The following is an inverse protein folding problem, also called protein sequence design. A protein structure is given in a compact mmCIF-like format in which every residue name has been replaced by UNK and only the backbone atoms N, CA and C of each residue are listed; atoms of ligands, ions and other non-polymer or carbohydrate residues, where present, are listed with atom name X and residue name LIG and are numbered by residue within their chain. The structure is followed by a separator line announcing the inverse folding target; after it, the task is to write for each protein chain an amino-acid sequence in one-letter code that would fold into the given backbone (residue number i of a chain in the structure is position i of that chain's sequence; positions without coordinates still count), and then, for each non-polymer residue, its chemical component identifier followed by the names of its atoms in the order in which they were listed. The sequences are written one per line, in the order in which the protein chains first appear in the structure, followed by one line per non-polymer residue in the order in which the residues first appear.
data_IF_682004966334
#
_entry.id   IF_682004966334
#
_cell.length_a   1.000
_cell.length_b   1.000
_cell.length_c   1.000
_cell.angle_alpha   90.00
_cell.angle_beta   90.00
_cell.angle_gamma   90.00
#
_symmetry.space_group_name_H-M   'P 1'
#
loop_
_entity.id
_entity.type
_entity.pdbx_description
1 polymer ?
#
# COMPACT_ATOMS: atom_id res chain seq x y z
N UNK A 1 -8.08 19.32 -14.99
CA UNK A 1 -8.53 18.17 -14.53
C UNK A 1 -8.09 17.46 -13.19
N UNK A 2 -8.89 17.68 -12.14
CA UNK A 2 -8.66 17.20 -10.68
C UNK A 2 -8.38 16.23 -10.56
N UNK A 3 -7.50 15.99 -9.49
CA UNK A 3 -6.88 14.59 -8.88
C UNK A 3 -7.83 13.85 -8.12
N UNK A 4 -8.38 12.18 -8.42
CA UNK A 4 -9.21 12.01 -7.34
C UNK A 4 -9.10 11.85 -5.93
N UNK A 5 -8.08 12.49 -5.15
CA UNK A 5 -7.00 12.70 -4.17
C UNK A 5 -7.54 14.49 -3.75
N UNK A 6 -8.19 14.86 -4.62
CA UNK A 6 -8.84 16.27 -3.91
C UNK A 6 -10.00 16.26 -3.15
N UNK A 7 -10.83 14.95 -2.92
CA UNK A 7 -11.98 15.01 -2.74
C UNK A 7 -11.66 14.32 -0.97
N UNK A 8 -10.79 13.52 -0.94
CA UNK A 8 -10.40 12.93 0.58
C UNK A 8 -9.22 13.48 1.14
N UNK A 9 -9.54 14.56 2.09
CA UNK A 9 -8.38 14.61 2.90
C UNK A 9 -7.91 13.81 3.89
N UNK A 10 -6.80 13.45 3.99
CA UNK A 10 -6.36 12.00 4.91
C UNK A 10 -6.96 12.07 6.78
N UNK A 11 -7.29 13.41 7.08
CA UNK A 11 -8.46 13.37 7.79
C UNK A 11 -9.43 12.25 7.58
N UNK A 12 -9.90 12.49 6.85
CA UNK A 12 -11.63 11.46 6.43
C UNK A 12 -11.23 10.23 6.84
N UNK A 13 -9.99 9.78 6.46
CA UNK A 13 -9.68 8.20 6.65
C UNK A 13 -9.48 7.32 7.66
N UNK A 14 -10.05 6.70 8.04
CA UNK A 14 -10.17 5.82 9.35
C UNK A 14 -9.75 4.34 9.05
N UNK A 15 -8.98 4.07 10.12
CA UNK A 15 -8.74 2.12 10.19
C UNK A 15 -10.30 1.46 10.40
N UNK A 16 -10.39 0.49 9.64
CA UNK A 16 -11.65 -0.60 10.03
C UNK A 16 -10.92 -0.91 11.32
N UNK A 17 -11.51 -0.68 11.91
CA UNK A 17 -11.75 -1.54 13.57
C UNK A 17 -11.54 -3.57 13.65
N UNK A 18 -11.88 -3.97 12.19
CA UNK A 18 -11.64 -5.08 12.07
C UNK A 18 -10.69 -6.32 12.81
N UNK A 19 -10.95 -6.85 13.45
CA UNK A 19 -10.15 -7.76 14.01
C UNK A 19 -9.48 -9.12 13.07
N UNK A 20 -8.31 -9.08 12.45
CA UNK A 20 -7.73 -10.11 12.25
C UNK A 20 -7.31 -10.94 12.24
N UNK A 21 -7.20 -12.17 11.75
CA UNK A 21 -6.16 -13.31 12.39
C UNK A 21 -4.61 -13.04 12.74
N UNK A 22 -4.21 -12.96 13.89
CA UNK A 22 -3.04 -12.97 14.01
C UNK A 22 -2.12 -13.81 13.33
N UNK A 23 -0.48 -13.41 13.29
CA UNK A 23 0.20 -14.36 12.31
C UNK A 23 0.01 -14.14 10.38
N UNK A 24 -0.72 -13.48 10.25
CA UNK A 24 -1.12 -13.77 8.64
C UNK A 24 -0.12 -12.57 8.67
N UNK A 25 0.85 -13.22 7.61
CA UNK A 25 2.19 -12.19 6.98
C UNK A 25 1.26 -11.09 5.77
N UNK A 26 0.05 -10.96 5.38
CA UNK A 26 -0.63 -10.29 4.59
C UNK A 26 -1.02 -8.94 5.11
N UNK A 27 -1.36 -9.21 6.45
CA UNK A 27 -1.63 -7.86 7.17
C UNK A 27 -0.42 -7.61 8.12
N UNK A 28 0.84 -7.73 8.47
CA UNK A 28 1.83 -7.29 9.02
C UNK A 28 2.35 -6.75 7.22
N UNK A 29 2.18 -6.82 6.15
CA UNK A 29 2.18 -6.13 5.36
C UNK A 29 1.37 -4.91 5.11
N UNK A 30 0.52 -5.36 5.10
CA UNK A 30 -0.93 -4.27 4.90
C UNK A 30 -0.52 -3.37 6.33
N UNK A 31 -0.24 -3.29 7.03
CA UNK A 31 -0.04 -2.24 8.49
C UNK A 31 1.21 -1.64 8.21
N UNK A 32 2.44 -2.49 7.27
CA UNK A 32 3.58 -1.68 7.23
C UNK A 32 3.15 -0.61 6.10
N UNK A 33 2.36 -0.67 5.09
CA UNK A 33 1.93 0.39 3.82
C UNK A 33 1.02 1.48 4.70
N UNK A 34 -0.02 0.88 5.62
CA UNK A 34 -0.72 1.59 5.89
C UNK A 34 -0.17 2.67 6.91
N UNK A 35 0.80 2.59 7.71
CA UNK A 35 1.92 3.27 8.75
C UNK A 35 1.98 4.61 7.79
N UNK A 36 2.26 4.42 6.48
CA UNK A 36 3.00 5.61 5.90
C UNK A 36 2.45 6.80 5.74
N UNK A 37 0.42 6.18 6.03
CA UNK A 37 -0.37 7.55 5.84
C UNK A 37 -0.17 8.08 6.75
N UNK A 38 0.43 8.00 8.02
CA UNK A 38 0.53 8.82 9.39
C UNK A 38 1.81 9.26 9.59
N UNK A 39 3.17 9.22 8.66
CA UNK A 39 4.23 9.95 8.54
C UNK A 39 4.00 11.14 8.59
N UNK A 40 5.08 11.74 9.07
CA UNK A 40 4.92 13.36 9.27
C UNK A 40 5.22 13.57 7.60
N UNK A 41 4.74 14.81 7.82
CA UNK A 41 4.91 15.61 6.10
C UNK A 41 5.25 16.35 5.34
N UNK A 42 7.25 15.87 6.39
CA UNK A 42 8.86 16.30 6.02
C UNK A 42 9.40 15.00 5.34
N UNK A 43 8.50 14.02 5.12
CA UNK A 43 8.77 12.51 4.63
C UNK A 43 8.21 12.25 3.44
N UNK A 44 9.25 12.37 2.45
CA UNK A 44 9.05 11.80 1.06
C UNK A 44 9.00 10.02 1.03
N UNK A 45 8.41 9.23 0.64
CA UNK A 45 7.69 8.10 0.63
C UNK A 45 8.58 7.71 -0.62
N UNK A 46 9.21 7.02 -1.43
CA UNK A 46 9.28 6.45 -3.15
C UNK A 46 9.52 4.62 -3.03
N UNK A 47 8.81 4.13 -3.96
CA UNK A 47 8.09 2.77 -3.97
C UNK A 47 9.32 2.36 -4.85
N UNK A 48 10.67 1.06 -4.50
CA UNK A 48 11.23 0.68 -5.31
C UNK A 48 11.11 -0.83 -5.70
N UNK A 49 9.83 -1.27 -5.58
CA UNK A 49 9.18 -2.21 -5.58
C UNK A 49 8.85 -2.60 -7.23
N UNK A 50 7.92 -4.12 -7.83
CA UNK A 50 7.49 -3.22 -9.14
C UNK A 50 6.04 -3.29 -8.96
N UNK A 51 5.27 -2.19 -9.97
CA UNK A 51 4.08 -1.79 -9.91
C UNK A 51 3.02 -2.89 -9.88
N UNK A 52 2.80 -4.22 -10.19
CA UNK A 52 2.30 -5.26 -10.03
C UNK A 52 2.25 -5.70 -8.20
N UNK A 53 3.31 -5.59 -7.80
CA UNK A 53 3.37 -5.42 -6.23
C UNK A 53 2.70 -4.30 -5.50
N UNK A 54 2.71 -3.27 -5.46
CA UNK A 54 1.84 -2.48 -5.15
C UNK A 54 0.74 -2.67 -5.54
N UNK A 55 0.01 -2.90 -6.89
CA UNK A 55 -1.37 -2.65 -7.03
C UNK A 55 -2.05 -3.76 -6.08
N UNK A 56 -1.34 -5.01 -5.85
CA UNK A 56 -1.37 -6.20 -5.32
C UNK A 56 -1.59 -6.02 -3.80
N UNK A 57 -0.77 -5.12 -3.46
CA UNK A 57 -0.56 -4.67 -2.10
C UNK A 57 -2.22 -3.53 -1.48
N UNK A 58 -2.31 -2.88 -2.45
CA UNK A 58 -3.19 -1.81 -2.56
C UNK A 58 -4.53 -2.42 -3.05
N UNK A 59 -4.70 -3.51 -3.61
CA UNK A 59 -6.12 -4.22 -3.89
C UNK A 59 -6.13 -4.89 -2.69
N UNK A 60 -5.33 -5.82 -1.70
CA UNK A 60 -5.70 -6.41 -0.73
C UNK A 60 -6.04 -5.50 0.34
N UNK A 61 -5.53 -4.39 0.45
CA UNK A 61 -6.20 -3.24 1.54
C UNK A 61 -7.76 -3.16 1.09
N UNK A 62 -7.82 -2.75 -0.54
CA UNK A 62 -9.77 -2.71 -0.76
C UNK A 62 -10.55 -3.82 -0.53
N UNK A 63 -9.82 -5.39 -0.69
CA UNK A 63 -10.68 -6.40 -0.95
C UNK A 63 -11.07 -6.51 0.66
N UNK A 64 -9.88 -6.61 1.89
CA UNK A 64 -10.32 -6.72 3.01
C UNK A 64 -11.07 -5.49 3.57
N UNK A 65 -11.41 -4.29 3.11
CA UNK A 65 -11.81 -3.20 3.71
C UNK A 65 -11.57 -2.66 4.79
N UNK A 66 -9.99 -2.24 4.85
CA UNK A 66 -8.74 -1.87 5.85
C UNK A 66 -9.25 -0.38 6.61
N UNK A 67 -9.63 0.44 5.22
CA UNK A 67 -9.79 1.74 5.51
C UNK A 67 -11.30 1.92 5.31
N UNK A 68 -11.66 2.81 5.92
CA UNK A 68 -13.11 3.48 5.98
C UNK A 68 -13.39 4.91 5.72
N UNK A 69 -14.23 5.82 5.27
CA UNK A 69 -14.12 6.64 4.88
C UNK A 69 -15.02 7.52 6.45
N UNK A 70 -15.38 8.73 6.52
CA UNK A 70 -15.79 9.01 7.86
C UNK A 70 -17.28 8.70 8.14
N UNK A 71 -18.03 8.30 7.27
CA UNK A 71 -19.36 7.48 7.51
C UNK A 71 -19.47 5.78 7.52
N UNK A 72 -17.87 5.27 7.23
CA UNK A 72 -18.23 4.36 7.40
C UNK A 72 -18.00 3.28 6.35
N UNK A 73 -18.09 3.92 5.24
CA UNK A 73 -17.86 3.14 3.65
C UNK A 73 -16.51 2.37 3.67
N UNK A 74 -16.18 1.34 3.36
CA UNK A 74 -14.81 0.90 2.71
C UNK A 74 -14.57 1.73 1.78
N UNK A 75 -13.19 2.59 1.45
CA UNK A 75 -12.72 2.60 0.82
C UNK A 75 -12.74 2.35 -0.96
N UNK A 76 -12.84 3.05 -2.50
CA UNK A 76 -13.45 2.40 -3.39
C UNK A 76 -11.55 1.95 -3.89
N UNK A 77 -11.47 0.96 -4.62
CA UNK A 77 -10.20 0.70 -4.98
C UNK A 77 -9.29 1.76 -5.77
N UNK A 78 -9.86 2.62 -6.08
CA UNK A 78 -9.78 3.85 -7.03
C UNK A 78 -9.30 4.74 -6.19
N UNK A 79 -9.74 5.24 -4.86
CA UNK A 79 -9.65 6.33 -3.85
C UNK A 79 -7.94 5.57 -3.44
N UNK A 80 -8.46 4.18 -3.09
CA UNK A 80 -6.35 3.38 -2.13
C UNK A 80 -5.56 3.68 -3.28
N UNK A 81 -5.99 3.53 -4.57
CA UNK A 81 -4.54 3.16 -5.74
C UNK A 81 -4.38 4.70 -6.03
N UNK A 82 -5.03 5.82 -5.92
CA UNK A 82 -5.07 7.27 -5.70
C UNK A 82 -3.68 7.90 -4.87
N UNK A 83 -4.42 7.52 -3.79
CA UNK A 83 -3.71 7.41 -2.05
C UNK A 83 -2.31 7.11 -2.12
N UNK A 84 -2.40 5.56 -2.21
CA UNK A 84 -0.76 5.53 -2.46
C UNK A 84 0.00 5.40 -3.41
N UNK A 85 0.09 5.06 -4.86
CA UNK A 85 0.67 5.63 -5.67
C UNK A 85 1.13 7.28 -5.50
N UNK A 86 -0.03 8.06 -4.66
CA UNK A 86 0.72 9.36 -4.63
C UNK A 86 1.71 9.93 -4.05
N UNK A 87 1.11 8.61 -2.57
CA UNK A 87 2.05 8.30 -1.52
C UNK A 87 3.82 8.22 -1.69
N UNK A 88 3.42 7.20 -2.53
CA UNK A 88 4.67 6.74 -2.75
C UNK A 88 5.47 7.17 -4.19
N UNK A 89 5.23 7.71 -4.79
CA UNK A 89 5.91 8.58 -5.81
C UNK A 89 5.64 7.84 -7.56
N UNK A 90 4.72 7.48 -7.15
CA UNK A 90 4.72 6.04 -8.40
C UNK A 90 3.48 6.58 -9.04
N UNK A 91 3.84 6.52 -10.90
CA UNK A 91 2.24 6.85 -11.83
C UNK A 91 1.39 6.15 -11.42
N UNK A 92 0.12 6.08 -11.11
CA UNK A 92 -1.02 5.77 -11.80
C UNK A 92 -1.05 4.46 -12.84
N UNK A 93 -0.95 3.42 -13.10
CA UNK A 93 -1.33 2.78 -14.18
C UNK A 93 -2.72 2.89 -14.50
N UNK A 94 -2.72 2.69 -16.27
CA UNK A 94 -4.08 3.31 -16.66
C UNK A 94 -5.10 2.44 -16.13
N UNK A 95 -4.97 0.92 -15.91
CA UNK A 95 -6.03 0.00 -15.26
C UNK A 95 -5.55 -1.12 -14.51
N UNK A 96 -5.50 -0.30 -13.33
CA UNK A 96 -4.87 -0.85 -11.95
C UNK A 96 -5.58 -2.22 -11.94
N UNK A 97 -7.21 -2.48 -11.91
CA UNK A 97 -8.02 -3.63 -11.69
C UNK A 97 -7.26 -5.13 -12.90
N UNK A 98 -6.98 -4.72 -14.13
CA UNK A 98 -6.59 -5.62 -15.12
C UNK A 98 -5.24 -6.38 -14.21
N UNK A 99 -4.47 -5.38 -13.90
CA UNK A 99 -3.22 -5.98 -13.17
C UNK A 99 -3.01 -6.67 -12.37
N UNK A 100 -4.04 -6.89 -11.51
CA UNK A 100 -4.92 -7.39 -10.91
C UNK A 100 -4.86 -9.22 -10.95
N UNK A 101 -6.00 -8.73 -11.85
CA UNK A 101 -6.47 -9.91 -12.69
C UNK A 101 -5.59 -10.90 -12.79
N UNK A 102 -4.66 -10.03 -13.49
CA UNK A 102 -3.66 -10.69 -14.75
C UNK A 102 -2.73 -11.57 -13.83
N UNK A 103 -2.28 -11.22 -12.30
CA UNK A 103 -1.65 -11.18 -11.25
C UNK A 103 -1.95 -12.42 -10.79
N UNK A 104 -3.10 -12.24 -10.21
CA UNK A 104 -4.00 -13.40 -9.97
C UNK A 104 -4.52 -14.56 -10.59
N UNK A 105 -4.06 -14.59 -11.82
CA UNK A 105 -4.33 -15.76 -12.61
C UNK A 105 -3.24 -16.49 -13.41
N UNK A 106 -1.93 -15.77 -12.80
CA UNK A 106 -0.82 -16.09 -13.19
C UNK A 106 -0.82 -18.23 -13.27
N UNK A 107 -1.44 -19.05 -14.48
CA UNK A 107 -1.43 -20.25 -14.32
C UNK A 107 0.46 -20.31 -15.17
N UNK A 108 0.86 -21.09 -14.87
CA UNK A 108 2.36 -21.68 -15.12
C UNK A 108 3.58 -20.98 -14.74
N UNK A 109 3.44 -19.44 -14.34
CA UNK A 109 4.69 -19.27 -13.88
C UNK A 109 5.37 -19.52 -12.56
N UNK A 110 6.49 -19.69 -12.67
CA UNK A 110 7.05 -20.35 -11.62
C UNK A 110 7.22 -18.98 -10.88
N UNK A 111 7.18 -17.72 -10.59
CA UNK A 111 7.16 -16.71 -9.81
C UNK A 111 6.09 -16.33 -8.91
N UNK A 112 6.74 -16.07 -7.32
CA UNK A 112 5.67 -15.93 -6.04
C UNK A 112 5.32 -14.44 -6.31
N UNK A 113 4.49 -14.37 -6.06
CA UNK A 113 3.48 -13.22 -5.77
C UNK A 113 4.36 -12.18 -4.34
N UNK A 114 3.65 -10.82 -4.34
CA UNK A 114 4.60 -10.15 -3.01
C UNK A 114 3.84 -10.87 -1.61
N UNK A 115 2.85 -11.26 -1.09
CA UNK A 115 2.70 -12.12 -0.06
C UNK A 115 3.51 -13.54 -0.20
N UNK A 116 3.40 -13.93 -0.86
CA UNK A 116 4.34 -15.76 -1.09
C UNK A 116 5.50 -15.30 -0.66
N UNK A 117 6.24 -14.33 -1.42
CA UNK A 117 7.58 -13.87 -1.05
C UNK A 117 7.90 -13.66 0.32
N UNK A 118 7.30 -13.11 0.72
CA UNK A 118 7.14 -12.42 2.06
C UNK A 118 6.84 -13.65 3.50
N UNK A 119 6.30 -14.36 2.98
CA UNK A 119 6.06 -15.20 3.96
C UNK A 119 7.16 -16.40 3.65
N UNK A 120 7.94 -16.71 2.28
CA UNK A 120 9.06 -17.27 2.68
C UNK A 120 10.17 -16.57 3.27
N UNK A 121 10.03 -14.99 3.57
CA UNK A 121 11.41 -14.40 4.14
C UNK A 121 10.77 -14.37 5.56
N UNK A 122 9.84 -13.71 6.21
CA UNK A 122 9.78 -14.13 7.40
C UNK A 122 9.77 -15.59 8.30
N UNK A 123 9.57 -16.40 7.24
CA UNK A 123 9.73 -18.06 8.30
C UNK A 123 11.12 -17.89 8.14
N UNK A 124 12.13 -17.69 7.33
CA UNK A 124 13.32 -17.78 7.72
C UNK A 124 13.80 -16.44 8.71
N UNK A 125 13.72 -15.32 9.24
CA UNK A 125 13.49 -14.04 10.05
C UNK A 125 12.51 -13.58 10.14
N UNK A 126 11.67 -13.89 11.37
CA UNK A 126 10.83 -12.72 11.76
C UNK A 126 10.77 -11.70 11.92
N UNK A 127 12.04 -10.39 12.38
CA UNK A 127 12.07 -9.20 12.11
C UNK A 127 12.39 -8.85 11.00
N UNK A 128 12.28 -9.31 9.53
CA UNK A 128 12.06 -9.12 8.21
C UNK A 128 10.51 -8.19 8.30
N UNK A 129 10.89 -6.71 8.07
CA UNK A 129 9.95 -5.93 7.81
C UNK A 129 9.87 -5.53 5.93
N UNK A 130 9.16 -6.44 5.15
CA UNK A 130 9.45 -6.44 4.03
C UNK A 130 9.36 -5.59 3.13
N UNK A 131 8.16 -4.65 3.62
CA UNK A 131 8.04 -3.24 2.80
C UNK A 131 8.90 -2.37 3.25
N UNK A 132 9.90 -2.43 4.07
CA UNK A 132 10.71 -1.34 4.34
C UNK A 132 11.81 -1.36 3.80
N UNK A 133 12.13 -2.89 3.22
CA UNK A 133 12.88 -3.14 2.29
C UNK A 133 12.74 -1.94 1.02
N UNK A 134 11.41 -1.94 0.17
CA UNK A 134 10.98 -1.53 -1.39
C UNK A 134 10.22 -0.33 -0.74
N UNK A 135 10.69 0.90 0.30
CA UNK A 135 10.41 1.96 0.25
C UNK A 135 11.51 2.95 0.57
N UNK A 136 12.10 3.73 0.01
CA UNK A 136 12.89 4.61 0.38
C UNK A 136 11.81 5.83 1.07
N UNK A 137 12.62 5.98 2.50
CA UNK A 137 12.15 7.13 3.25
C UNK A 137 12.64 8.36 3.21
N UNK A 138 13.12 9.19 2.65
CA UNK A 138 13.56 10.71 2.28
C UNK A 138 13.06 11.84 3.27
N UNK A 139 13.75 12.18 4.14
CA UNK A 139 13.47 13.42 5.04
C UNK A 139 13.66 14.51 4.36
N UNK A 140 12.95 15.71 4.38
CA UNK A 140 13.32 16.51 3.93
C UNK A 140 13.13 17.73 4.93
N UNK A 141 14.70 17.86 4.86
CA UNK A 141 15.47 19.17 5.70
C UNK A 141 14.97 20.52 5.61
N UNK A 142 14.19 21.00 6.78
CA UNK A 142 13.55 22.40 6.45
C UNK A 142 14.76 23.29 6.33
N UNK A 143 16.17 23.47 6.70
CA UNK A 143 16.79 24.28 6.08
C UNK A 143 17.40 25.24 4.70
N UNK A 144 16.13 24.66 3.96
CA UNK A 144 16.52 25.14 2.74
C UNK A 144 14.78 26.10 2.46
N UNK A 145 14.29 26.48 3.52
CA UNK A 145 13.40 27.39 3.27
C UNK A 145 14.04 28.83 4.06
N UNK A 146 14.95 29.81 3.13
CA UNK A 146 15.69 31.13 3.92
C UNK A 146 15.01 31.97 2.03
#
# INVERSE_FOLDING_TARGET
MKRPTDFLSVSDIKRNARKLPPGDVRYCIAEELLRLLWLKPSCKCRWKGTTTDLVSLVYFIYSEGLLIDDKGFPLSFRILTALFFGLLQVRIPANPSAIVIRARQRKGVRQYNIFERYELLMSKNAEIRPLSNEIVVEYVDQSTIN
#
